data_IF_592010726605
#
_entry.id   IF_592010726605
#
_cell.length_a   1.000
_cell.length_b   1.000
_cell.length_c   1.000
_cell.angle_alpha   90.00
_cell.angle_beta   90.00
_cell.angle_gamma   90.00
#
_symmetry.space_group_name_H-M   'P 1'
#
loop_
_entity.id
_entity.type
_entity.pdbx_description
1 polymer ?
#
# COMPACT_ATOMS: atom_id res chain seq x y z
N UNK A 1 38.48 -1.52 46.32
CA UNK A 1 37.50 -0.93 46.93
C UNK A 1 38.57 -0.61 48.36
N UNK A 2 38.26 0.80 49.10
CA UNK A 2 39.09 0.84 50.34
C UNK A 2 37.52 1.77 51.01
N UNK A 3 37.35 0.91 51.77
CA UNK A 3 36.12 1.31 52.62
C UNK A 3 36.36 2.46 53.26
N UNK A 4 35.47 3.45 53.54
CA UNK A 4 35.57 4.56 54.94
C UNK A 4 34.58 4.32 55.58
N UNK A 5 34.60 3.56 56.72
CA UNK A 5 33.25 3.77 57.79
C UNK A 5 33.50 4.67 58.60
N UNK A 6 32.39 5.64 58.41
CA UNK A 6 32.76 7.15 59.76
C UNK A 6 31.17 7.51 59.99
N UNK A 7 30.54 6.56 61.13
CA UNK A 7 29.46 7.38 61.93
C UNK A 7 28.07 8.29 61.28
N UNK A 8 27.46 7.39 61.34
CA UNK A 8 25.98 8.26 60.68
C UNK A 8 24.76 7.85 59.87
N UNK A 9 23.99 6.63 60.07
CA UNK A 9 23.11 5.20 58.78
C UNK A 9 22.21 6.79 58.80
N UNK A 10 22.32 7.27 57.96
CA UNK A 10 21.72 8.39 57.13
C UNK A 10 21.80 7.52 55.28
N UNK A 11 20.56 7.63 54.70
CA UNK A 11 20.68 7.22 53.08
C UNK A 11 21.62 7.76 52.57
N UNK A 12 22.78 8.01 51.34
CA UNK A 12 23.83 8.34 51.17
C UNK A 12 23.62 9.42 50.19
N UNK A 13 22.67 10.15 50.24
CA UNK A 13 22.57 11.69 49.78
C UNK A 13 21.48 12.31 50.61
N UNK A 14 22.04 11.96 51.97
CA UNK A 14 22.53 13.01 53.17
C UNK A 14 23.55 13.26 53.66
N UNK A 15 25.00 12.22 53.12
CA UNK A 15 25.99 12.85 53.70
C UNK A 15 26.89 13.74 52.69
N UNK A 16 26.93 14.91 52.70
CA UNK A 16 27.88 16.20 51.84
C UNK A 16 28.85 15.15 51.78
N UNK A 17 29.84 15.17 52.46
CA UNK A 17 31.10 14.25 51.96
C UNK A 17 31.22 12.86 50.56
N UNK A 18 30.28 12.40 50.73
CA UNK A 18 29.96 11.13 50.41
C UNK A 18 29.45 11.35 48.71
N UNK A 19 28.45 12.80 48.87
CA UNK A 19 27.66 13.31 47.37
C UNK A 19 29.17 13.84 46.78
N UNK A 20 29.70 14.78 47.19
CA UNK A 20 30.77 15.77 46.48
C UNK A 20 31.88 14.54 45.78
N UNK A 21 32.21 13.39 46.91
CA UNK A 21 33.17 12.28 46.45
C UNK A 21 32.43 11.83 45.06
N UNK A 22 31.65 11.06 45.26
CA UNK A 22 30.82 10.42 44.11
C UNK A 22 30.52 11.26 42.79
N UNK A 23 30.23 12.37 43.17
CA UNK A 23 30.44 13.27 42.14
C UNK A 23 31.71 13.30 41.27
N UNK A 24 32.87 14.18 42.25
CA UNK A 24 33.99 13.60 41.93
C UNK A 24 34.40 12.13 41.05
N UNK A 25 34.07 11.35 41.76
CA UNK A 25 34.34 9.59 40.69
C UNK A 25 33.51 9.68 39.31
N UNK A 26 32.20 10.04 39.94
CA UNK A 26 31.16 9.93 38.24
C UNK A 26 31.88 10.91 37.15
N UNK A 27 32.37 11.78 37.62
CA UNK A 27 32.85 13.11 36.51
C UNK A 27 34.55 12.21 36.20
N UNK A 28 35.19 11.63 36.89
CA UNK A 28 36.63 10.98 36.59
C UNK A 28 35.98 10.13 35.78
N UNK A 29 35.23 9.08 35.60
CA UNK A 29 34.44 7.54 35.15
C UNK A 29 33.73 7.83 34.00
N UNK A 30 33.13 9.07 33.34
CA UNK A 30 32.33 9.47 32.44
C UNK A 30 32.02 11.11 32.41
N UNK A 31 33.22 11.72 32.78
CA UNK A 31 33.23 12.96 32.44
C UNK A 31 32.18 14.21 32.94
N UNK A 32 32.03 15.19 31.86
CA UNK A 32 30.86 16.09 31.67
C UNK A 32 29.51 15.36 31.13
N UNK A 33 28.34 15.01 31.67
CA UNK A 33 27.48 14.16 30.90
C UNK A 33 26.24 15.27 31.03
N UNK A 34 25.55 15.49 29.83
CA UNK A 34 24.06 16.05 29.82
C UNK A 34 23.05 15.38 30.92
N UNK A 35 22.25 15.87 31.20
CA UNK A 35 21.11 15.13 31.71
C UNK A 35 20.40 15.05 30.61
N UNK A 36 19.82 14.09 30.36
CA UNK A 36 19.44 13.44 28.85
C UNK A 36 19.10 11.84 28.76
N UNK A 37 17.84 11.02 28.03
CA UNK A 37 18.27 9.54 28.23
C UNK A 37 19.18 9.03 27.27
N UNK A 38 19.38 7.81 27.93
CA UNK A 38 20.71 6.96 27.49
C UNK A 38 22.13 7.80 27.89
N UNK A 39 22.45 8.50 28.90
CA UNK A 39 23.27 9.31 28.81
C UNK A 39 24.67 8.65 29.34
N UNK A 40 24.56 7.22 29.64
CA UNK A 40 25.85 6.10 29.65
C UNK A 40 25.97 5.85 28.15
N UNK A 41 25.48 6.15 26.96
CA UNK A 41 26.24 5.75 26.01
C UNK A 41 27.51 6.58 25.45
N UNK A 42 28.79 5.77 25.38
CA UNK A 42 30.45 6.35 25.20
C UNK A 42 30.44 6.89 23.87
N UNK A 43 29.63 6.16 22.76
CA UNK A 43 29.23 6.73 21.27
C UNK A 43 27.64 6.65 20.71
N UNK A 44 27.29 8.06 20.88
CA UNK A 44 26.11 8.08 20.42
C UNK A 44 26.07 7.78 18.76
N UNK A 45 27.47 7.86 18.22
CA UNK A 45 27.27 7.79 16.80
C UNK A 45 26.46 6.99 15.62
N UNK A 46 25.70 5.57 16.32
CA UNK A 46 25.63 4.64 15.91
C UNK A 46 24.05 4.34 16.06
N UNK A 47 23.61 5.39 16.72
CA UNK A 47 21.77 5.68 16.69
C UNK A 47 21.31 6.65 16.20
N UNK A 48 22.16 7.19 14.76
CA UNK A 48 21.35 8.51 13.79
C UNK A 48 21.58 7.55 12.77
N UNK A 49 21.69 6.47 12.22
CA UNK A 49 21.52 5.72 11.07
C UNK A 49 20.49 4.37 10.53
N UNK A 50 19.58 4.22 11.63
CA UNK A 50 18.29 3.58 11.82
C UNK A 50 17.23 3.89 11.48
N UNK A 51 16.54 5.19 10.40
CA UNK A 51 15.31 6.28 10.46
C UNK A 51 14.04 5.14 10.24
N UNK A 52 14.50 5.84 12.47
CA UNK A 52 13.20 5.19 13.23
C UNK A 52 12.14 6.67 13.81
N UNK A 53 13.21 7.48 13.55
CA UNK A 53 12.41 8.50 14.10
C UNK A 53 11.26 9.66 13.02
N UNK A 54 11.53 8.87 11.78
CA UNK A 54 10.35 9.64 10.71
C UNK A 54 8.79 8.82 10.60
N UNK A 55 8.75 7.79 11.54
CA UNK A 55 7.15 7.16 11.68
C UNK A 55 7.10 6.98 13.48
N UNK A 56 6.98 8.33 14.22
CA UNK A 56 6.08 8.89 15.23
C UNK A 56 6.21 10.57 14.65
N UNK A 57 5.17 10.78 14.12
CA UNK A 57 4.75 11.66 13.33
C UNK A 57 3.97 12.43 14.83
N UNK A 58 4.54 13.31 15.49
CA UNK A 58 4.02 14.25 16.43
C UNK A 58 2.47 14.85 16.13
N UNK A 59 2.03 14.22 14.99
CA UNK A 59 0.91 15.50 15.28
C UNK A 59 -0.37 14.70 15.05
N UNK A 60 -0.58 13.48 16.05
CA UNK A 60 -1.91 12.47 16.69
C UNK A 60 -1.66 12.03 17.95
N UNK A 61 -0.94 12.70 18.72
CA UNK A 61 -1.33 12.94 20.46
C UNK A 61 -2.05 13.80 20.54
N UNK A 62 -2.74 14.60 20.06
CA UNK A 62 -4.05 15.45 20.55
C UNK A 62 -4.59 15.23 21.54
N UNK A 63 -3.90 14.79 22.90
CA UNK A 63 -3.93 15.86 24.31
C UNK A 63 -4.19 17.23 24.39
N UNK A 64 -5.50 17.19 23.36
CA UNK A 64 -5.53 19.03 23.80
C UNK A 64 -5.61 19.58 25.01
N UNK A 65 -4.69 19.45 25.96
CA UNK A 65 -4.91 19.85 27.12
C UNK A 65 -3.70 20.87 27.74
N UNK A 66 -3.92 22.28 26.79
CA UNK A 66 -3.41 23.52 27.59
C UNK A 66 -1.64 23.29 27.86
N UNK A 67 -1.16 24.44 27.18
CA UNK A 67 0.35 24.72 27.32
C UNK A 67 0.03 25.43 28.01
N UNK A 68 -0.99 25.77 29.59
CA UNK A 68 -0.77 26.59 30.70
C UNK A 68 0.14 26.19 31.51
N UNK A 69 1.19 27.10 31.94
CA UNK A 69 2.16 26.79 32.98
C UNK A 69 1.40 26.19 34.33
N UNK A 70 1.74 24.98 34.53
CA UNK A 70 2.06 24.78 36.21
C UNK A 70 3.22 23.60 36.37
N UNK A 71 4.36 24.54 36.66
CA UNK A 71 5.73 23.80 37.04
C UNK A 71 4.62 23.43 38.42
N UNK A 72 4.70 21.75 38.62
CA UNK A 72 4.06 21.20 39.59
C UNK A 72 5.23 21.24 40.42
N UNK A 73 5.30 21.61 41.89
CA UNK A 73 6.65 21.92 42.48
C UNK A 73 6.89 20.21 42.74
N UNK A 74 8.22 19.90 42.46
CA UNK A 74 8.98 18.37 42.42
C UNK A 74 8.79 17.94 44.23
N UNK A 75 9.29 19.23 44.82
CA UNK A 75 9.12 18.57 46.59
C UNK A 75 8.06 18.46 46.95
N UNK A 76 7.41 18.84 46.76
CA UNK A 76 5.75 18.47 47.06
C UNK A 76 4.78 17.11 46.74
N UNK A 77 4.85 16.19 48.19
CA UNK A 77 4.31 14.71 47.48
C UNK A 77 2.79 14.83 46.87
N UNK A 78 2.12 16.09 46.97
CA UNK A 78 0.42 15.83 46.02
C UNK A 78 1.11 16.19 44.54
N UNK A 79 2.33 16.91 43.95
CA UNK A 79 2.32 16.67 42.51
C UNK A 79 2.79 15.46 42.27
N UNK A 80 3.02 14.34 42.96
CA UNK A 80 3.43 12.97 42.59
C UNK A 80 1.80 12.19 42.43
N UNK A 81 1.16 12.49 43.43
CA UNK A 81 -0.48 11.89 43.76
C UNK A 81 -1.51 12.39 42.89
N UNK A 82 -0.77 13.09 41.93
CA UNK A 82 -2.45 13.69 41.13
C UNK A 82 -2.83 12.95 39.78
N UNK A 83 -1.77 12.15 39.37
CA UNK A 83 -1.68 11.07 38.23
C UNK A 83 -1.90 9.56 39.14
N UNK A 84 -1.91 9.59 40.36
CA UNK A 84 -2.65 7.96 41.09
C UNK A 84 -3.88 7.72 40.63
N UNK A 85 -4.46 6.94 40.03
CA UNK A 85 -5.84 6.33 40.37
C UNK A 85 -6.25 6.19 41.80
N UNK A 86 -7.00 7.33 42.84
CA UNK A 86 -7.30 7.09 43.68
C UNK A 86 -8.70 6.54 44.12
N UNK A 87 -9.66 6.94 43.21
CA UNK A 87 -10.89 6.53 43.47
C UNK A 87 -11.69 5.24 42.23
N UNK A 88 -12.61 5.17 42.62
CA UNK A 88 -13.07 3.49 41.88
C UNK A 88 -12.82 4.00 40.96
N UNK A 89 -13.82 4.86 39.90
CA UNK A 89 -14.18 5.43 39.03
C UNK A 89 -12.62 5.40 37.91
N UNK A 90 -11.13 6.34 38.47
CA UNK A 90 -10.42 6.18 38.21
C UNK A 90 -9.28 5.20 37.92
N UNK A 91 -9.45 4.25 38.74
CA UNK A 91 -9.17 2.82 38.62
C UNK A 91 -9.78 2.03 37.55
N UNK A 92 -10.72 2.02 37.52
CA UNK A 92 -11.76 1.37 36.48
C UNK A 92 -11.18 1.68 35.08
N UNK A 93 -11.20 3.11 34.56
CA UNK A 93 -10.61 3.72 33.69
C UNK A 93 -8.96 3.27 33.44
N UNK A 94 -7.86 3.70 34.56
CA UNK A 94 -6.77 2.79 34.37
C UNK A 94 -6.74 1.53 33.86
N UNK A 95 -8.06 0.86 34.52
CA UNK A 95 -7.54 -0.84 34.35
C UNK A 95 -8.16 -1.01 32.75
N UNK A 96 -8.81 -0.33 32.47
CA UNK A 96 -9.51 -0.14 30.66
C UNK A 96 -8.05 -0.24 29.75
N UNK A 97 -7.73 0.76 30.17
CA UNK A 97 -6.51 1.46 29.35
C UNK A 97 -5.25 -0.08 29.69
N UNK A 98 -5.16 -0.41 30.52
CA UNK A 98 -4.17 -1.56 30.67
C UNK A 98 -4.45 -2.63 30.12
N UNK A 99 -5.91 -2.80 29.69
CA UNK A 99 -6.54 -4.26 29.44
C UNK A 99 -6.58 -3.41 28.26
N UNK A 100 -6.53 -2.88 27.55
CA UNK A 100 -6.53 -2.14 25.86
C UNK A 100 -5.05 -2.40 25.71
N UNK A 101 -3.90 -2.13 26.32
CA UNK A 101 -2.45 -1.65 25.97
C UNK A 101 -1.76 -3.86 25.82
N UNK A 102 -2.73 -4.54 26.81
CA UNK A 102 -2.37 -5.92 27.17
C UNK A 102 -3.01 -6.19 25.86
N UNK A 103 -4.08 -6.20 25.07
CA UNK A 103 -4.34 -7.01 24.22
C UNK A 103 -3.26 -6.68 23.13
N UNK A 104 -3.30 -5.64 22.71
CA UNK A 104 -2.45 -4.75 22.06
C UNK A 104 -0.83 -5.42 22.07
N UNK A 105 -0.46 -5.25 22.66
CA UNK A 105 1.00 -6.09 23.00
C UNK A 105 0.61 -7.36 22.47
N UNK A 106 0.11 -8.18 22.99
CA UNK A 106 -0.52 -9.56 22.12
C UNK A 106 -0.24 -9.92 20.98
N UNK A 107 -1.06 -8.93 19.82
CA UNK A 107 -1.02 -8.61 18.59
C UNK A 107 0.05 -8.02 17.96
N UNK A 108 1.19 -7.25 18.53
CA UNK A 108 2.14 -6.57 18.31
C UNK A 108 3.57 -7.71 18.53
N UNK A 109 3.19 -8.78 19.47
CA UNK A 109 4.04 -10.01 19.87
C UNK A 109 3.91 -10.82 18.35
N UNK A 110 2.24 -11.11 17.76
CA UNK A 110 2.27 -12.02 16.75
C UNK A 110 2.61 -11.20 15.47
N UNK A 111 1.98 -10.35 15.04
CA UNK A 111 2.48 -9.36 13.71
C UNK A 111 3.57 -8.87 13.76
N UNK A 112 3.97 -8.05 14.54
CA UNK A 112 5.13 -7.48 14.54
C UNK A 112 6.78 -7.67 14.38
N UNK A 113 6.29 -8.90 15.84
CA UNK A 113 7.89 -9.72 15.97
C UNK A 113 7.53 -11.33 15.25
N UNK A 114 6.15 -12.04 15.21
CA UNK A 114 5.94 -12.94 14.78
C UNK A 114 6.86 -14.04 15.92
N UNK A 115 6.31 -13.78 17.03
CA UNK A 115 6.85 -13.85 18.37
C UNK A 115 5.71 -15.00 18.82
N UNK A 116 5.09 -15.92 18.63
CA UNK A 116 4.11 -16.93 18.98
C UNK A 116 4.33 -17.16 20.11
N UNK A 117 5.08 -17.77 21.20
CA UNK A 117 5.26 -17.39 22.74
C UNK A 117 4.66 -16.75 23.45
N UNK A 118 5.55 -15.66 23.45
CA UNK A 118 5.27 -14.34 23.73
C UNK A 118 3.80 -13.41 23.32
N UNK A 119 3.35 -13.87 22.34
CA UNK A 119 1.91 -13.56 21.85
C UNK A 119 0.59 -14.19 22.91
N UNK A 120 0.90 -15.57 23.64
CA UNK A 120 0.40 -16.65 23.88
C UNK A 120 0.49 -16.12 25.11
N UNK A 121 1.81 -16.07 26.05
CA UNK A 121 2.09 -15.31 27.55
C UNK A 121 0.90 -13.82 27.66
N UNK A 122 1.26 -13.50 26.53
CA UNK A 122 0.72 -11.80 26.70
C UNK A 122 -1.16 -12.02 27.08
N UNK A 123 -1.66 -13.08 25.78
CA UNK A 123 -3.12 -12.86 25.72
C UNK A 123 -3.50 -14.15 26.95
N UNK A 124 -2.65 -14.74 27.34
CA UNK A 124 -3.00 -15.46 28.97
C UNK A 124 -3.05 -15.03 29.66
N UNK A 125 -1.86 -13.46 30.42
CA UNK A 125 -1.52 -12.28 31.13
C UNK A 125 -3.25 -11.46 31.20
N UNK A 126 -3.60 -11.42 29.84
CA UNK A 126 -4.86 -10.53 30.00
C UNK A 126 -5.83 -11.39 30.24
N UNK A 127 -6.45 -12.23 29.76
CA UNK A 127 -7.45 -13.06 30.54
C UNK A 127 -7.45 -13.50 31.92
N UNK A 128 -6.23 -13.62 32.46
CA UNK A 128 -6.15 -14.17 33.81
C UNK A 128 -6.67 -12.94 34.77
N UNK A 129 -6.13 -11.47 33.68
CA UNK A 129 -6.22 -10.26 34.74
C UNK A 129 -7.83 -9.44 34.90
N UNK A 130 -8.40 -9.84 33.58
CA UNK A 130 -9.72 -9.08 32.92
C UNK A 130 -10.55 -9.82 32.80
N UNK A 131 -11.34 -11.24 33.80
CA UNK A 131 -11.81 -12.20 33.97
C UNK A 131 -13.31 -11.29 33.08
N UNK A 132 -14.20 -11.93 32.22
CA UNK A 132 -15.15 -11.16 31.35
C UNK A 132 -15.00 -9.78 31.00
N UNK A 133 -13.80 -9.43 30.35
CA UNK A 133 -13.65 -8.43 29.35
C UNK A 133 -14.42 -8.60 28.24
N UNK A 134 -14.58 -7.54 27.31
CA UNK A 134 -15.78 -7.86 26.19
C UNK A 134 -14.59 -8.82 25.07
N UNK A 135 -13.49 -8.01 25.03
CA UNK A 135 -12.50 -9.05 24.36
C UNK A 135 -12.41 -10.27 24.55
N UNK A 136 -12.90 -11.09 25.49
CA UNK A 136 -11.97 -12.77 26.06
C UNK A 136 -12.62 -13.40 24.83
N UNK A 137 -13.18 -13.37 24.87
CA UNK A 137 -14.07 -13.94 23.81
C UNK A 137 -13.05 -14.18 22.35
N UNK A 138 -12.84 -12.76 21.55
CA UNK A 138 -11.37 -12.55 20.70
C UNK A 138 -9.82 -13.31 21.22
N UNK A 139 -9.66 -13.14 22.78
CA UNK A 139 -8.75 -13.37 23.23
C UNK A 139 -8.15 -14.93 23.30
N UNK A 140 -9.51 -15.80 23.22
CA UNK A 140 -9.61 -17.10 23.62
C UNK A 140 -9.29 -17.57 22.06
N UNK A 141 -9.87 -17.35 21.48
CA UNK A 141 -9.31 -17.47 19.53
C UNK A 141 -8.69 -17.29 19.04
N UNK A 142 -7.37 -16.03 19.87
CA UNK A 142 -6.33 -16.23 19.11
C UNK A 142 -5.48 -16.79 19.82
N UNK A 143 -5.53 -17.28 21.25
CA UNK A 143 -4.97 -18.19 21.62
C UNK A 143 -4.92 -19.36 21.14
N UNK A 144 -6.47 -20.05 20.96
CA UNK A 144 -6.42 -21.04 19.94
C UNK A 144 -5.69 -21.65 18.65
N UNK A 145 -5.33 -20.17 17.82
CA UNK A 145 -4.83 -20.06 16.68
C UNK A 145 -3.48 -20.09 17.27
N UNK A 146 -2.94 -19.37 17.58
CA UNK A 146 -1.45 -19.33 18.03
C UNK A 146 -0.61 -20.81 18.74
N UNK A 147 -1.74 -21.85 19.46
CA UNK A 147 -1.62 -22.93 19.68
C UNK A 147 -1.76 -23.66 18.49
N UNK A 148 -2.36 -23.84 17.38
CA UNK A 148 -2.53 -24.35 16.49
C UNK A 148 -1.07 -24.43 15.70
N UNK A 149 -0.92 -23.12 15.53
CA UNK A 149 0.78 -22.59 14.66
C UNK A 149 1.93 -23.31 15.17
N UNK A 150 2.09 -23.11 16.92
CA UNK A 150 2.90 -23.66 17.54
C UNK A 150 3.11 -25.47 17.58
N UNK A 151 2.02 -26.09 16.96
CA UNK A 151 1.62 -27.10 16.83
C UNK A 151 1.49 -27.99 18.21
N UNK A 152 0.53 -27.26 18.95
CA UNK A 152 0.36 -27.20 20.70
C UNK A 152 -1.22 -27.85 20.61
N UNK A 153 -1.61 -29.16 20.02
CA UNK A 153 -2.79 -29.18 19.84
C UNK A 153 -3.36 -29.37 21.59
N UNK A 154 -2.61 -30.34 22.52
CA UNK A 154 -3.45 -30.10 24.03
C UNK A 154 -3.73 -28.76 24.44
N UNK A 155 -2.72 -27.58 24.06
CA UNK A 155 -3.61 -26.43 24.78
C UNK A 155 -4.19 -25.51 23.88
N UNK A 156 -4.26 -26.37 22.30
CA UNK A 156 -5.27 -25.67 21.45
C UNK A 156 -6.66 -26.22 21.51
N UNK A 157 -7.22 -27.16 22.01
CA UNK A 157 -8.26 -27.91 22.15
C UNK A 157 -8.85 -27.35 23.43
N UNK A 158 -7.96 -27.37 24.64
CA UNK A 158 -8.21 -26.32 25.99
C UNK A 158 -9.15 -25.50 25.22
N UNK A 159 -8.08 -24.33 24.72
CA UNK A 159 -8.93 -23.30 24.10
C UNK A 159 -10.06 -23.09 23.50
N UNK A 160 -10.49 -24.52 22.22
CA UNK A 160 -11.42 -25.00 21.37
C UNK A 160 -12.35 -25.15 22.35
N UNK A 161 -12.67 -26.01 23.35
CA UNK A 161 -13.12 -26.60 24.31
C UNK A 161 -13.96 -25.41 25.08
N UNK A 162 -12.96 -24.34 25.73
CA UNK A 162 -13.66 -23.13 26.24
C UNK A 162 -14.74 -22.42 25.42
N UNK A 163 -13.88 -22.30 24.24
CA UNK A 163 -15.27 -21.06 23.53
C UNK A 163 -16.33 -21.85 22.93
N UNK A 164 -16.30 -23.29 22.50
CA UNK A 164 -17.77 -23.87 22.59
C UNK A 164 -18.21 -23.88 23.66
N UNK A 165 -17.99 -24.51 25.12
CA UNK A 165 -18.91 -24.91 26.39
C UNK A 165 -18.94 -23.27 26.70
N UNK A 166 -18.51 -21.79 26.61
CA UNK A 166 -18.55 -20.75 27.01
C UNK A 166 -19.34 -19.92 26.09
N UNK A 167 -19.16 -19.94 25.40
CA UNK A 167 -19.91 -19.08 24.11
C UNK A 167 -20.79 -20.02 23.15
N UNK A 168 -21.61 -20.74 23.02
CA UNK A 168 -21.81 -21.63 22.40
C UNK A 168 -22.88 -21.39 21.37
N UNK A 169 -23.38 -20.14 21.17
CA UNK A 169 -23.89 -18.77 20.17
C UNK A 169 -22.81 -18.53 19.68
N UNK A 170 -21.63 -18.62 19.62
CA UNK A 170 -20.91 -17.71 18.58
C UNK A 170 -20.29 -17.82 17.24
N UNK A 171 -20.32 -17.08 16.47
CA UNK A 171 -19.55 -17.21 15.22
C UNK A 171 -18.60 -18.54 15.29
N UNK A 172 -17.32 -18.29 16.48
CA UNK A 172 -16.23 -18.95 16.60
C UNK A 172 -16.91 -20.60 17.28
N UNK A 173 -17.33 -20.92 17.90
CA UNK A 173 -17.94 -21.83 18.69
C UNK A 173 -18.34 -22.97 16.93
N UNK A 174 -19.72 -22.19 16.69
CA UNK A 174 -19.84 -22.67 15.30
C UNK A 174 -18.72 -23.53 14.23
N UNK A 175 -17.64 -22.18 14.31
CA UNK A 175 -16.63 -22.89 13.90
C UNK A 175 -15.66 -23.61 14.17
N UNK A 176 -15.32 -23.74 15.29
CA UNK A 176 -14.64 -24.83 16.66
C UNK A 176 -15.22 -26.03 16.44
N UNK A 177 -16.64 -26.30 16.11
CA UNK A 177 -17.41 -27.37 16.30
C UNK A 177 -17.58 -28.49 15.27
N UNK A 178 -17.33 -27.83 13.98
CA UNK A 178 -16.78 -28.22 13.41
C UNK A 178 -15.79 -29.15 12.60
N UNK A 179 -15.58 -30.39 12.58
CA UNK A 179 -13.98 -30.84 12.63
C UNK A 179 -13.89 -31.38 11.16
N UNK A 180 -14.23 -30.74 10.18
CA UNK A 180 -13.73 -30.49 8.50
C UNK A 180 -13.24 -29.25 8.31
N UNK A 181 -14.02 -28.12 9.82
CA UNK A 181 -14.49 -27.09 8.63
C UNK A 181 -12.49 -26.19 8.76
N UNK A 182 -11.77 -26.95 9.14
CA UNK A 182 -10.25 -26.48 8.80
C UNK A 182 -9.50 -27.76 8.13
N UNK A 183 -10.20 -28.55 7.55
CA UNK A 183 -9.15 -29.32 6.83
C UNK A 183 -9.91 -29.31 5.32
N UNK A 184 -11.45 -28.74 5.20
CA UNK A 184 -12.03 -27.55 4.31
C UNK A 184 -11.06 -26.77 4.06
N UNK A 185 -10.91 -25.88 5.07
CA UNK A 185 -10.26 -24.39 4.83
C UNK A 185 -8.66 -24.58 4.07
N UNK A 186 -8.09 -25.59 5.16
CA UNK A 186 -6.81 -25.95 4.06
C UNK A 186 -6.84 -26.50 3.08
N UNK A 187 -7.62 -27.83 2.63
CA UNK A 187 -7.73 -28.10 1.00
C UNK A 187 -8.10 -27.14 0.35
N UNK A 188 -9.17 -26.33 0.43
CA UNK A 188 -9.11 -24.74 -0.44
C UNK A 188 -7.98 -24.11 -0.75
N UNK A 189 -7.44 -24.18 0.37
CA UNK A 189 -5.89 -23.07 0.79
C UNK A 189 -5.29 -23.53 -0.39
N UNK A 190 -4.53 -25.07 -0.37
CA UNK A 190 -3.68 -26.04 -0.57
C UNK A 190 -4.30 -26.08 -2.15
N UNK A 191 -5.23 -26.30 -2.76
CA UNK A 191 -5.88 -26.04 -3.95
C UNK A 191 -5.44 -24.88 -4.66
N UNK A 192 -6.07 -23.65 -3.41
CA UNK A 192 -5.24 -22.75 -5.11
C UNK A 192 -3.90 -22.06 -4.79
N UNK A 193 -3.28 -22.86 -4.13
CA UNK A 193 -1.73 -22.68 -3.62
C UNK A 193 -0.93 -23.57 -5.10
N UNK A 194 -1.65 -24.88 -5.53
CA UNK A 194 -1.15 -25.47 -6.41
C UNK A 194 -1.45 -24.94 -7.81
N UNK A 195 -2.81 -24.27 -8.13
CA UNK A 195 -3.49 -23.99 -9.26
C UNK A 195 -2.28 -22.76 -9.33
N UNK A 196 -1.82 -21.78 -8.28
CA UNK A 196 -0.93 -20.91 -8.41
C UNK A 196 0.41 -20.67 -9.24
N UNK A 197 0.94 -22.46 -8.12
CA UNK A 197 2.24 -23.20 -8.58
C UNK A 197 2.06 -23.52 -10.17
N UNK A 198 1.12 -24.34 -10.95
CA UNK A 198 0.53 -24.46 -12.13
C UNK A 198 0.59 -23.00 -12.86
N UNK A 199 0.21 -21.91 -12.62
CA UNK A 199 0.07 -20.58 -13.27
C UNK A 199 1.74 -20.45 -13.19
N UNK A 200 3.01 -20.23 -12.63
CA UNK A 200 4.23 -19.62 -12.43
C UNK A 200 4.79 -21.03 -13.35
N UNK A 201 5.03 -21.90 -13.20
CA UNK A 201 5.20 -22.98 -13.84
C UNK A 201 4.71 -22.57 -15.68
N UNK A 202 3.64 -22.37 -15.81
CA UNK A 202 3.17 -21.69 -17.02
C UNK A 202 3.66 -20.44 -17.60
N UNK A 203 3.65 -19.33 -16.71
CA UNK A 203 4.26 -18.27 -16.75
C UNK A 203 5.87 -17.92 -17.09
N UNK A 204 6.69 -19.05 -16.65
CA UNK A 204 8.10 -19.24 -16.39
C UNK A 204 8.70 -19.90 -17.92
N UNK A 205 7.55 -20.89 -18.47
CA UNK A 205 7.21 -21.91 -19.80
C UNK A 205 6.50 -20.65 -20.59
N UNK A 206 6.71 -19.80 -20.46
CA UNK A 206 6.12 -18.53 -21.50
C UNK A 206 4.51 -19.05 -22.59
N UNK A 207 3.99 -20.17 -21.47
CA UNK A 207 2.41 -20.29 -21.76
C UNK A 207 1.61 -19.24 -21.45
N UNK A 208 1.67 -18.18 -22.21
CA UNK A 208 0.60 -16.62 -22.05
C UNK A 208 -0.71 -17.18 -21.77
N UNK A 209 -1.25 -17.87 -23.02
CA UNK A 209 -2.67 -18.42 -22.57
C UNK A 209 -3.06 -19.23 -21.81
N UNK A 210 -2.27 -20.11 -21.18
CA UNK A 210 -2.58 -20.71 -19.79
C UNK A 210 -2.56 -20.10 -18.75
N UNK A 211 -1.56 -18.75 -18.38
CA UNK A 211 -1.31 -18.05 -17.06
C UNK A 211 -3.04 -16.90 -17.24
N UNK A 212 -3.71 -16.99 -18.52
CA UNK A 212 -4.99 -16.15 -17.84
C UNK A 212 -5.77 -17.28 -17.91
N UNK A 213 -6.01 -18.21 -18.23
CA UNK A 213 -7.29 -19.83 -18.16
C UNK A 213 -6.72 -19.83 -16.48
N UNK A 214 -6.01 -20.08 -15.85
CA UNK A 214 -5.65 -20.12 -14.72
C UNK A 214 -5.80 -18.81 -13.56
N UNK A 215 -5.33 -17.52 -14.09
CA UNK A 215 -5.74 -16.99 -13.31
C UNK A 215 -7.23 -16.47 -13.21
N UNK A 216 -7.99 -16.35 -14.47
CA UNK A 216 -9.55 -16.36 -14.58
C UNK A 216 -10.04 -17.28 -13.62
N UNK A 217 -9.61 -18.58 -13.74
CA UNK A 217 -10.16 -20.12 -12.66
C UNK A 217 -10.31 -19.42 -11.08
N UNK A 218 -8.71 -18.76 -11.15
CA UNK A 218 -8.64 -18.77 -9.62
C UNK A 218 -9.48 -17.28 -9.26
N UNK A 219 -9.36 -16.19 -10.23
CA UNK A 219 -10.70 -15.44 -9.41
C UNK A 219 -11.94 -15.68 -9.23
N UNK A 220 -12.32 -17.15 -9.97
CA UNK A 220 -13.71 -17.29 -10.39
C UNK A 220 -14.13 -18.37 -9.02
N UNK A 221 -12.70 -18.79 -8.78
CA UNK A 221 -13.35 -19.86 -7.66
C UNK A 221 -12.84 -19.87 -6.10
N UNK A 222 -11.93 -19.25 -6.33
CA UNK A 222 -11.85 -18.62 -4.99
C UNK A 222 -11.53 -17.04 -4.94
N UNK A 223 -12.83 -16.30 -5.03
CA UNK A 223 -12.38 -14.52 -5.02
C UNK A 223 -12.30 -14.12 -3.28
N UNK A 224 -11.70 -15.41 -2.45
CA UNK A 224 -11.27 -14.44 -1.52
C UNK A 224 -10.10 -15.20 -0.84
N UNK A 225 -9.45 -15.06 -1.80
CA UNK A 225 -7.63 -16.11 -1.63
C UNK A 225 -6.62 -14.60 -1.79
N UNK A 226 -5.95 -14.86 -0.84
CA UNK A 226 -4.57 -13.60 -0.57
C UNK A 226 -3.98 -13.66 -1.75
N UNK A 227 -3.62 -14.81 -2.65
CA UNK A 227 -3.10 -15.32 -3.71
C UNK A 227 -3.67 -14.57 -4.81
N UNK A 228 -4.92 -13.66 -5.05
CA UNK A 228 -5.75 -13.29 -6.26
C UNK A 228 -4.58 -12.01 -7.26
N UNK A 229 -3.63 -10.85 -6.02
CA UNK A 229 -2.99 -10.33 -6.68
C UNK A 229 -2.05 -10.40 -7.34
N UNK A 230 -1.05 -11.62 -6.97
CA UNK A 230 -0.61 -12.48 -7.73
C UNK A 230 -0.91 -13.03 -9.28
N UNK A 231 -2.19 -13.72 -9.00
CA UNK A 231 -2.65 -14.39 -10.45
C UNK A 231 -2.88 -12.87 -11.42
N UNK A 232 -3.13 -12.39 -10.47
CA UNK A 232 -3.97 -10.72 -11.45
C UNK A 232 -2.87 -10.27 -12.55
N UNK A 233 -1.58 -9.72 -11.53
CA UNK A 233 -0.20 -9.71 -11.78
C UNK A 233 0.30 -10.58 -13.20
N UNK A 234 0.32 -11.82 -12.84
CA UNK A 234 0.90 -12.24 -13.63
C UNK A 234 0.04 -12.75 -14.95
N UNK A 235 -1.53 -12.49 -14.95
CA UNK A 235 -2.27 -12.24 -16.23
C UNK A 235 -2.05 -11.10 -16.58
N UNK A 236 -2.20 -9.88 -16.05
CA UNK A 236 -1.10 -8.34 -16.76
C UNK A 236 -0.16 -8.75 -18.04
N UNK A 237 0.96 -9.07 -16.86
CA UNK A 237 2.02 -10.01 -18.30
C UNK A 237 1.91 -10.53 -18.97
N UNK A 238 1.34 -11.55 -18.93
CA UNK A 238 0.90 -12.12 -19.59
C UNK A 238 -0.06 -12.43 -20.94
N UNK A 239 -0.95 -11.31 -20.75
CA UNK A 239 -2.05 -10.37 -21.83
C UNK A 239 -1.30 -9.16 -22.35
N UNK A 240 0.08 -8.54 -21.72
CA UNK A 240 0.63 -7.69 -22.41
C UNK A 240 1.92 -8.37 -23.58
N UNK A 241 2.48 -10.02 -23.24
CA UNK A 241 3.02 -10.76 -23.71
C UNK A 241 2.39 -11.00 -25.20
N UNK A 242 1.19 -11.20 -24.92
CA UNK A 242 0.25 -11.95 -25.74
C UNK A 242 0.18 -10.46 -27.06
N UNK A 243 -0.56 -9.57 -26.75
CA UNK A 243 -0.59 -8.50 -27.48
C UNK A 243 0.85 -7.68 -28.01
N UNK A 244 1.07 -6.51 -27.32
CA UNK A 244 1.73 -5.43 -27.22
C UNK A 244 1.68 -4.76 -25.84
N UNK A 245 2.94 -3.99 -25.51
CA UNK A 245 3.18 -2.90 -24.37
C UNK A 245 2.36 -2.34 -24.45
N UNK A 246 1.81 -1.54 -24.91
CA UNK A 246 0.40 -0.62 -24.10
C UNK A 246 -0.65 -1.55 -23.68
N UNK A 247 -1.15 -3.06 -24.45
CA UNK A 247 -2.10 -3.66 -23.19
C UNK A 247 -1.17 -4.27 -22.01
N UNK A 248 0.19 -4.48 -21.66
CA UNK A 248 0.93 -4.64 -20.78
C UNK A 248 0.88 -3.38 -19.92
N UNK A 249 0.86 -1.49 -20.06
CA UNK A 249 0.98 -0.67 -19.53
C UNK A 249 -0.78 -0.72 -19.22
N UNK A 250 -2.08 -0.86 -19.44
CA UNK A 250 -2.89 -0.81 -19.45
C UNK A 250 -3.48 -1.87 -18.24
N UNK A 251 -3.09 -3.11 -18.42
CA UNK A 251 -3.16 -4.06 -17.53
C UNK A 251 -2.74 -4.27 -16.54
N UNK A 252 -1.42 -3.45 -16.56
CA UNK A 252 -0.60 -3.08 -14.81
C UNK A 252 -0.90 -2.00 -14.13
N UNK A 253 -1.80 -0.82 -14.98
CA UNK A 253 -2.24 0.42 -14.65
C UNK A 253 -4.01 -0.09 -13.59
N UNK A 254 -4.33 -0.99 -14.44
CA UNK A 254 -5.89 -1.93 -14.13
C UNK A 254 -5.30 -2.60 -12.70
N UNK A 255 -4.21 -3.44 -12.82
CA UNK A 255 -4.12 -4.26 -11.86
C UNK A 255 -3.66 -3.14 -10.12
N UNK A 256 -3.08 -2.24 -10.80
CA UNK A 256 -2.29 -1.05 -9.28
C UNK A 256 -3.75 -0.57 -9.03
N UNK A 257 -4.85 -0.46 -9.72
CA UNK A 257 -5.75 0.72 -9.25
C UNK A 257 -7.26 -1.07 -8.41
N UNK A 258 -7.42 -1.95 -9.05
CA UNK A 258 -7.68 -3.58 -8.47
C UNK A 258 -7.24 -3.76 -6.91
N UNK A 259 -5.91 -3.24 -6.61
CA UNK A 259 -5.62 -4.43 -6.06
C UNK A 259 -4.18 -3.40 -5.03
N UNK A 260 -4.62 -1.83 -5.01
CA UNK A 260 -3.60 -1.20 -4.82
C UNK A 260 -3.02 -1.41 -3.31
N UNK A 261 -3.55 -2.50 -2.06
CA UNK A 261 -3.15 -2.74 -1.11
C UNK A 261 -1.82 -3.73 -1.06
N UNK A 262 -1.88 -4.05 -2.39
CA UNK A 262 -1.21 -5.24 -2.57
C UNK A 262 0.43 -4.89 -2.05
N UNK A 263 0.95 -6.09 -1.97
CA UNK A 263 2.65 -6.07 -1.17
C UNK A 263 3.25 -6.19 -2.76
N UNK A 264 2.52 -6.38 -4.37
CA UNK A 264 3.09 -6.67 -5.28
C UNK A 264 2.94 -5.24 -6.43
N UNK A 265 2.19 -4.52 -5.53
CA UNK A 265 2.06 -2.97 -6.37
C UNK A 265 3.65 -2.45 -6.74
N UNK A 266 4.51 -2.25 -5.54
CA UNK A 266 5.16 -1.41 -6.10
C UNK A 266 6.26 -2.03 -7.17
N UNK A 267 6.10 -3.60 -7.84
CA UNK A 267 6.58 -4.36 -8.93
C UNK A 267 6.49 -3.99 -10.01
N UNK A 268 4.56 -4.13 -10.12
CA UNK A 268 4.19 -3.32 -10.94
C UNK A 268 4.32 -1.60 -11.72
N UNK A 269 4.43 -1.07 -10.67
CA UNK A 269 5.13 0.61 -10.64
C UNK A 269 5.92 0.48 -11.37
N UNK A 270 7.12 -0.76 -11.18
CA UNK A 270 8.39 -0.88 -11.51
C UNK A 270 8.62 -1.04 -12.84
N UNK A 271 7.69 -2.03 -13.05
CA UNK A 271 7.79 -2.04 -14.86
C UNK A 271 7.02 -1.06 -15.51
N UNK A 272 6.18 -0.27 -14.75
CA UNK A 272 5.48 0.84 -15.85
C UNK A 272 6.70 1.90 -15.47
N UNK A 273 7.65 1.93 -14.48
CA UNK A 273 8.55 3.06 -14.92
C UNK A 273 9.56 2.60 -15.95
N UNK A 274 9.41 1.48 -16.25
CA UNK A 274 10.40 1.08 -17.68
C UNK A 274 9.83 1.92 -19.09
N UNK A 275 8.80 1.95 -18.73
CA UNK A 275 7.35 2.89 -20.31
C UNK A 275 8.09 4.07 -19.75
N UNK A 276 8.37 4.50 -18.81
CA UNK A 276 8.53 6.28 -18.72
C UNK A 276 7.32 6.50 -17.59
N UNK A 277 6.26 5.75 -17.41
CA UNK A 277 5.38 6.16 -16.21
C UNK A 277 5.69 6.06 -14.82
N UNK A 278 6.11 7.11 -14.33
CA UNK A 278 6.51 7.10 -12.99
C UNK A 278 5.45 8.35 -11.57
N UNK A 279 5.78 7.21 -10.91
CA UNK A 279 4.29 7.85 -9.71
C UNK A 279 3.00 7.31 -10.35
N UNK A 280 2.61 6.54 -10.83
CA UNK A 280 1.22 5.80 -10.47
C UNK A 280 0.75 5.43 -9.74
N UNK A 281 -0.36 6.02 -9.37
CA UNK A 281 -0.69 5.64 -7.92
C UNK A 281 -2.45 5.44 -7.76
N UNK A 282 -2.99 5.44 -6.70
CA UNK A 282 -4.54 4.89 -6.46
C UNK A 282 -5.37 5.88 -7.58
N UNK A 283 -5.63 7.20 -6.92
CA UNK A 283 -5.93 8.38 -7.51
C UNK A 283 -6.04 8.22 -9.27
N UNK A 284 -5.35 7.70 -10.27
CA UNK A 284 -5.42 8.03 -11.52
C UNK A 284 -6.43 7.60 -12.04
N UNK A 285 -7.07 6.26 -11.55
CA UNK A 285 -8.06 5.44 -11.72
C UNK A 285 -9.13 5.22 -11.69
N UNK A 286 -10.09 6.65 -10.44
CA UNK A 286 -11.65 6.45 -10.23
C UNK A 286 -12.47 6.30 -11.35
N UNK A 287 -12.97 4.76 -11.40
CA UNK A 287 -14.10 4.51 -12.01
C UNK A 287 -15.47 4.56 -11.04
N UNK A 288 -15.93 4.88 -10.24
CA UNK A 288 -17.08 4.76 -9.80
C UNK A 288 -17.68 6.09 -9.54
N UNK A 289 -18.63 5.75 -10.30
CA UNK A 289 -20.00 6.99 -10.68
C UNK A 289 -21.20 6.48 -9.27
N UNK A 290 -21.76 7.51 -8.89
CA UNK A 290 -22.60 7.31 -7.21
C UNK A 290 -23.75 7.53 -8.14
N UNK A 291 -25.09 6.65 -8.09
CA UNK A 291 -26.50 6.78 -9.31
C UNK A 291 -26.89 7.67 -8.57
N UNK A 292 -27.09 8.42 -7.74
CA UNK A 292 -27.98 9.14 -7.20
C UNK A 292 -27.80 11.30 -6.67
N UNK A 293 -27.17 11.38 -7.83
CA UNK A 293 -26.89 13.03 -7.88
C UNK A 293 -27.83 13.62 -8.79
N UNK A 294 -28.27 14.65 -8.75
CA UNK A 294 -28.96 15.46 -9.65
C UNK A 294 -28.41 15.98 -10.63
N UNK A 295 -28.76 16.19 -12.02
CA UNK A 295 -27.97 16.18 -13.00
C UNK A 295 -27.72 17.65 -13.35
N UNK A 296 -26.28 18.74 -13.75
CA UNK A 296 -26.24 19.68 -13.91
C UNK A 296 -25.35 19.05 -15.23
N UNK A 297 -25.09 19.77 -16.60
CA UNK A 297 -23.82 18.94 -17.61
C UNK A 297 -22.76 17.83 -17.54
N UNK A 298 -23.36 16.92 -18.18
CA UNK A 298 -22.50 15.39 -17.88
C UNK A 298 -20.88 15.92 -17.47
N UNK A 299 -20.63 15.27 -16.38
CA UNK A 299 -19.29 15.11 -16.20
C UNK A 299 -18.67 14.37 -17.18
N UNK A 300 -17.45 14.86 -17.93
CA UNK A 300 -16.99 14.28 -18.96
C UNK A 300 -15.93 13.62 -18.29
N UNK A 301 -15.96 12.08 -18.69
CA UNK A 301 -15.52 10.52 -18.22
C UNK A 301 -13.86 11.41 -18.37
N UNK A 302 -13.51 12.41 -19.29
CA UNK A 302 -11.87 12.48 -19.12
C UNK A 302 -11.59 14.13 -18.14
N UNK A 303 -10.69 13.90 -17.52
CA UNK A 303 -9.71 14.80 -16.67
C UNK A 303 -9.29 15.84 -17.50
N UNK A 304 -9.13 16.91 -17.75
CA UNK A 304 -8.02 17.69 -18.10
C UNK A 304 -6.81 17.90 -17.06
N UNK A 305 -5.51 17.28 -17.47
CA UNK A 305 -4.28 17.80 -16.70
C UNK A 305 -3.62 18.18 -17.31
N UNK A 306 -2.88 19.44 -17.63
CA UNK A 306 -2.22 20.40 -18.77
C UNK A 306 -0.76 19.83 -18.42
N UNK A 307 -0.20 18.91 -16.86
CA UNK A 307 1.40 18.96 -17.08
C UNK A 307 1.75 17.59 -16.91
N UNK A 308 0.45 16.81 -17.02
CA UNK A 308 0.80 15.18 -17.61
C UNK A 308 1.57 14.94 -18.70
N UNK A 309 2.01 13.41 -18.39
CA UNK A 309 2.58 13.52 -19.84
C UNK A 309 1.64 12.88 -20.74
N UNK A 310 2.06 13.41 -22.06
CA UNK A 310 0.68 13.25 -23.44
C UNK A 310 1.11 12.21 -24.46
N UNK A 311 0.22 12.07 -25.07
CA UNK A 311 0.34 10.80 -26.49
C UNK A 311 -0.51 11.76 -27.40
N UNK A 312 0.32 12.02 -28.82
CA UNK A 312 -0.18 12.54 -30.18
C UNK A 312 -0.79 11.01 -30.42
N UNK A 313 -2.15 11.32 -31.05
CA UNK A 313 -3.26 9.67 -31.60
C UNK A 313 -3.58 10.25 -32.74
N UNK A 314 -3.46 8.81 -33.62
CA UNK A 314 -4.31 9.07 -34.75
C UNK A 314 -4.81 7.75 -35.18
N UNK A 315 -6.07 7.70 -35.28
CA UNK A 315 -7.08 7.01 -35.86
C UNK A 315 -7.64 6.56 -36.79
N UNK A 316 -7.08 5.50 -37.73
CA UNK A 316 -7.11 5.50 -38.90
C UNK A 316 -8.24 4.09 -38.93
N UNK A 317 -8.98 4.10 -40.13
CA UNK A 317 -9.51 2.73 -40.68
C UNK A 317 -8.61 1.65 -41.40
N UNK A 318 -8.20 0.50 -40.92
CA UNK A 318 -6.90 -0.04 -41.14
C UNK A 318 -7.15 -0.75 -42.57
N UNK A 319 -8.46 -0.97 -43.09
CA UNK A 319 -8.96 -1.00 -44.34
C UNK A 319 -9.00 -0.41 -45.48
N UNK A 320 -8.75 1.02 -45.17
CA UNK A 320 -8.66 2.10 -45.76
C UNK A 320 -7.27 2.93 -46.43
N UNK A 321 -6.80 2.98 -44.91
CA UNK A 321 -5.56 3.59 -44.94
C UNK A 321 -4.11 2.41 -44.53
N UNK A 322 -3.12 2.11 -45.01
CA UNK A 322 -1.86 1.25 -44.73
C UNK A 322 -1.41 2.06 -43.68
N UNK A 323 -1.81 1.35 -42.63
CA UNK A 323 -1.00 1.66 -41.16
C UNK A 323 0.63 1.43 -41.05
N UNK A 324 0.83 0.54 -41.84
CA UNK A 324 2.80 0.71 -41.41
C UNK A 324 3.29 1.67 -42.27
N UNK A 325 2.73 1.81 -43.76
CA UNK A 325 3.48 3.17 -44.03
C UNK A 325 2.67 4.76 -43.43
N UNK A 326 2.42 4.57 -42.64
CA UNK A 326 1.65 5.89 -42.13
C UNK A 326 2.53 5.96 -40.94
N UNK A 327 3.10 4.84 -40.36
CA UNK A 327 3.93 4.95 -39.01
C UNK A 327 5.32 4.88 -39.09
N UNK A 328 5.62 4.30 -41.11
CA UNK A 328 6.99 4.82 -41.17
C UNK A 328 7.45 6.13 -41.38
N UNK A 329 6.34 7.04 -42.51
CA UNK A 329 5.98 8.54 -42.65
C UNK A 329 6.20 9.05 -41.12
N UNK A 330 5.38 8.68 -40.34
CA UNK A 330 5.55 9.41 -38.86
C UNK A 330 7.27 9.48 -38.29
N UNK A 331 7.62 7.97 -38.43
CA UNK A 331 8.73 7.65 -37.94
C UNK A 331 9.91 9.12 -38.51
N UNK A 332 9.76 8.88 -39.88
CA UNK A 332 10.30 9.75 -40.54
C UNK A 332 10.63 11.02 -40.21
N UNK A 333 9.24 11.81 -39.79
CA UNK A 333 9.09 13.49 -39.72
C UNK A 333 9.80 12.98 -38.24
N UNK A 334 9.42 12.22 -37.32
CA UNK A 334 10.72 12.20 -36.32
C UNK A 334 12.03 12.60 -36.15
N UNK A 335 12.62 11.32 -36.64
CA UNK A 335 13.89 11.09 -36.65
C UNK A 335 14.46 12.82 -37.77
N UNK A 336 13.39 13.44 -38.39
CA UNK A 336 14.07 14.31 -39.40
C UNK A 336 13.87 15.75 -38.18
N UNK A 337 13.10 15.96 -36.93
CA UNK A 337 12.22 16.86 -36.49
C UNK A 337 12.83 17.08 -34.95
N UNK A 338 12.58 15.97 -34.56
CA UNK A 338 12.51 15.35 -32.86
C UNK A 338 13.87 14.59 -32.58
N UNK A 339 14.87 14.61 -33.37
CA UNK A 339 15.91 13.43 -32.44
C UNK A 339 16.38 13.31 -31.24
N UNK A 340 16.31 14.31 -30.35
CA UNK A 340 16.85 14.12 -28.89
C UNK A 340 15.55 13.81 -28.39
N UNK A 341 14.47 14.08 -28.96
CA UNK A 341 12.99 13.90 -28.01
C UNK A 341 12.78 12.24 -27.28
N UNK A 342 13.19 11.29 -27.83
CA UNK A 342 13.19 10.14 -27.78
C UNK A 342 11.41 9.75 -27.95
N UNK A 343 11.00 9.74 -28.77
CA UNK A 343 9.48 9.52 -29.35
C UNK A 343 9.45 8.09 -29.86
N UNK A 344 8.68 7.25 -28.77
CA UNK A 344 8.06 6.23 -29.55
C UNK A 344 6.82 5.91 -30.14
N UNK A 345 7.01 5.32 -31.40
CA UNK A 345 5.34 4.68 -32.28
C UNK A 345 5.16 3.74 -32.20
N UNK A 346 3.19 3.62 -31.09
CA UNK A 346 2.91 2.56 -31.14
C UNK A 346 1.63 2.90 -32.18
N UNK A 347 0.91 1.01 -32.68
CA UNK A 347 0.10 0.70 -33.26
C UNK A 347 -0.84 0.03 -32.57
N UNK A 348 -1.94 0.44 -32.73
CA UNK A 348 -2.99 -0.91 -32.15
C UNK A 348 -4.55 -1.10 -32.29
N UNK A 349 -4.92 -1.64 -32.51
CA UNK A 349 -6.01 -2.24 -32.54
C UNK A 349 -7.37 -1.36 -31.60
N UNK A 350 -8.20 -0.90 -32.24
CA UNK A 350 -9.25 0.15 -31.57
C UNK A 350 -10.44 -0.95 -31.27
N UNK A 351 -10.97 -1.70 -32.56
CA UNK A 351 -11.60 -2.49 -32.57
C UNK A 351 -11.49 -3.50 -34.31
N UNK A 352 -12.64 -4.05 -35.33
CA UNK A 352 -12.39 -4.61 -35.90
C UNK A 352 -11.78 -4.15 -37.41
N UNK A 353 -12.29 -2.76 -37.24
CA UNK A 353 -11.97 -1.95 -38.32
C UNK A 353 -10.95 -0.62 -38.37
N UNK A 354 -10.84 -0.06 -37.18
CA UNK A 354 -9.99 0.91 -36.75
C UNK A 354 -8.63 0.37 -35.79
N UNK A 355 -7.66 1.04 -35.97
CA UNK A 355 -6.09 1.32 -35.69
C UNK A 355 -5.98 2.61 -35.34
N UNK A 356 -5.32 2.64 -33.64
CA UNK A 356 -4.91 3.72 -33.04
C UNK A 356 -3.48 3.79 -33.22
N UNK A 357 -2.56 4.57 -33.93
CA UNK A 357 -1.53 4.88 -33.84
C UNK A 357 -1.15 5.93 -32.55
N UNK A 358 -0.29 5.65 -31.85
CA UNK A 358 0.31 6.85 -30.78
C UNK A 358 1.37 7.17 -30.75
N UNK A 359 1.71 8.36 -30.74
CA UNK A 359 3.64 8.81 -30.47
C UNK A 359 3.29 9.83 -28.71
N UNK A 360 4.20 8.98 -28.34
CA UNK A 360 5.08 9.04 -27.15
C UNK A 360 6.06 9.73 -26.48
N UNK A 361 6.18 10.07 -25.11
CA UNK A 361 6.93 10.88 -24.78
C UNK A 361 7.04 12.40 -24.36
N UNK A 362 5.81 12.53 -24.83
CA UNK A 362 5.63 14.26 -24.51
C UNK A 362 5.09 14.34 -22.78
N UNK A 363 6.50 14.96 -22.58
CA UNK A 363 6.41 15.84 -21.09
C UNK A 363 4.87 17.06 -21.01
N UNK A 364 4.09 16.69 -20.88
CA UNK A 364 2.97 18.21 -20.92
C UNK A 364 2.42 18.50 -22.04
N UNK A 365 1.19 19.25 -21.92
CA UNK A 365 0.52 19.57 -23.11
C UNK A 365 1.03 20.39 -24.25
N UNK A 366 1.88 21.22 -23.68
CA UNK A 366 2.26 22.60 -24.81
C UNK A 366 3.10 21.69 -25.96
N UNK A 367 4.21 20.71 -25.13
CA UNK A 367 4.98 19.65 -26.23
C UNK A 367 4.54 19.05 -26.86
N UNK A 368 3.14 18.46 -26.52
CA UNK A 368 2.12 17.59 -26.83
C UNK A 368 1.46 18.17 -28.17
N UNK A 369 1.32 19.74 -27.49
CA UNK A 369 0.49 20.29 -28.76
C UNK A 369 1.35 21.08 -30.08
N UNK A 370 2.46 21.24 -29.40
CA UNK A 370 3.44 21.88 -30.52
C UNK A 370 3.66 20.66 -31.59
N UNK A 371 4.05 19.70 -31.05
CA UNK A 371 4.19 18.77 -32.02
C UNK A 371 2.77 18.22 -33.13
N UNK A 372 1.74 18.32 -32.03
CA UNK A 372 0.48 17.77 -33.40
C UNK A 372 0.49 19.24 -34.56
N UNK A 373 0.79 20.68 -33.86
CA UNK A 373 0.73 21.35 -34.63
C UNK A 373 1.55 21.19 -36.12
N UNK A 374 3.22 20.68 -35.94
CA UNK A 374 4.04 20.30 -36.47
C UNK A 374 3.84 19.14 -37.72
N UNK A 375 3.30 18.02 -37.02
CA UNK A 375 3.09 17.07 -37.84
C UNK A 375 1.45 17.05 -38.81
N UNK A 376 0.17 17.67 -38.31
CA UNK A 376 -0.87 18.05 -38.67
C UNK A 376 -0.16 18.72 -40.27
N UNK A 377 0.81 19.71 -40.39
CA UNK A 377 0.42 20.56 -41.14
C UNK A 377 2.05 19.67 -42.79
N UNK A 378 2.50 18.55 -42.25
CA UNK A 378 3.39 17.96 -43.21
C UNK A 378 2.58 17.45 -43.93
N UNK A 379 2.47 17.78 -45.07
CA UNK A 379 2.22 17.17 -46.37
C UNK A 379 2.69 15.71 -46.51
N UNK A 380 3.68 15.31 -46.22
CA UNK A 380 4.44 13.77 -46.59
C UNK A 380 3.64 12.94 -45.23
N UNK A 381 3.09 13.77 -44.24
CA UNK A 381 2.67 12.08 -42.85
C UNK A 381 1.29 12.28 -43.35
N UNK A 382 0.74 13.85 -43.43
CA UNK A 382 -0.65 13.87 -43.31
C UNK A 382 -1.50 13.94 -44.95
N UNK A 383 -0.96 13.56 -45.20
CA UNK A 383 -1.82 13.50 -46.66
C UNK A 383 -3.19 13.87 -46.89
N UNK A 384 -3.99 13.93 -47.88
CA UNK A 384 -5.11 14.61 -48.19
C UNK A 384 -6.06 13.77 -47.76
N UNK A 385 -5.66 12.54 -48.12
CA UNK A 385 -6.46 11.11 -47.31
C UNK A 385 -6.47 10.78 -46.28
N UNK A 386 -5.52 10.75 -45.44
CA UNK A 386 -5.18 11.06 -44.19
C UNK A 386 -5.97 12.01 -43.02
N UNK A 387 -5.86 13.18 -43.55
CA UNK A 387 -6.64 14.42 -42.93
C UNK A 387 -8.12 14.33 -43.27
N UNK A 388 -8.88 13.33 -43.86
CA UNK A 388 -10.15 13.33 -44.30
C UNK A 388 -10.94 12.17 -43.62
N UNK A 389 -9.80 11.15 -43.33
CA UNK A 389 -10.34 9.66 -43.10
C UNK A 389 -9.74 9.12 -41.84
N UNK A 390 -9.26 10.44 -41.11
CA UNK A 390 -8.73 9.43 -39.57
C UNK A 390 -9.24 10.87 -38.33
N UNK A 391 -8.96 10.54 -37.41
CA UNK A 391 -9.22 11.43 -36.54
C UNK A 391 -8.00 11.83 -35.65
N UNK A 392 -7.70 12.67 -34.84
CA UNK A 392 -6.56 12.80 -34.50
C UNK A 392 -6.36 14.06 -33.90
N UNK A 393 -5.76 13.80 -32.60
CA UNK A 393 -5.99 14.65 -31.11
C UNK A 393 -4.66 14.25 -30.10
N UNK A 394 -4.68 14.68 -29.29
CA UNK A 394 -3.40 14.96 -28.46
C UNK A 394 -4.51 14.04 -26.90
N UNK A 395 -4.03 13.43 -26.31
CA UNK A 395 -4.48 12.85 -25.03
C UNK A 395 -3.59 12.66 -23.93
N UNK A 396 -3.63 12.97 -22.80
CA UNK A 396 -3.12 12.74 -21.61
C UNK A 396 -2.62 10.88 -21.00
N UNK A 397 -1.96 10.51 -20.29
CA UNK A 397 -1.73 9.74 -19.67
C UNK A 397 -2.74 9.45 -19.16
N UNK A 398 -3.46 9.75 -18.38
CA UNK A 398 -4.87 9.36 -17.49
C UNK A 398 -5.96 8.78 -18.26
N UNK A 399 -6.23 9.70 -19.42
CA UNK A 399 -7.24 9.91 -19.86
C UNK A 399 -6.86 8.27 -21.50
N UNK A 400 -5.88 8.34 -21.75
CA UNK A 400 -5.46 7.23 -23.19
C UNK A 400 -6.04 6.28 -22.44
N UNK A 401 -6.31 5.37 -21.06
CA UNK A 401 -6.80 3.80 -20.73
C UNK A 401 -7.84 4.31 -20.68
N UNK A 402 -8.33 5.33 -20.50
CA UNK A 402 -10.14 5.26 -19.95
C UNK A 402 -10.22 5.72 -21.77
N UNK A 403 -9.92 6.49 -22.74
CA UNK A 403 -10.16 6.48 -23.99
C UNK A 403 -10.19 4.78 -24.68
N UNK A 404 -8.88 4.03 -24.25
CA UNK A 404 -8.90 2.93 -24.86
C UNK A 404 -10.04 1.72 -24.16
N UNK A 405 -10.51 1.99 -23.34
CA UNK A 405 -11.70 1.17 -22.52
C UNK A 405 -13.02 1.11 -23.55
N UNK A 406 -13.02 2.57 -23.42
CA UNK A 406 -14.73 3.37 -24.06
C UNK A 406 -14.73 3.60 -25.68
N UNK A 407 -13.20 3.54 -25.67
CA UNK A 407 -13.45 3.55 -27.37
C UNK A 407 -14.41 4.67 -28.06
N UNK A 408 -15.06 5.50 -27.92
CA UNK A 408 -15.86 6.29 -28.21
C UNK A 408 -15.38 7.77 -28.82
N UNK A 409 -14.42 7.41 -30.06
CA UNK A 409 -13.89 8.92 -30.89
C UNK A 409 -14.46 10.08 -30.78
N UNK A 410 -16.14 10.04 -30.80
CA UNK A 410 -16.59 11.30 -30.73
C UNK A 410 -17.00 11.89 -29.12
N UNK A 411 -16.60 11.41 -28.08
CA UNK A 411 -16.89 11.71 -26.81
C UNK A 411 -15.38 12.16 -26.95
N UNK A 412 -14.18 12.10 -26.77
CA UNK A 412 -13.34 12.35 -26.76
C UNK A 412 -13.01 13.74 -27.47
N UNK A 413 -13.47 13.69 -28.66
CA UNK A 413 -12.94 14.64 -29.63
C UNK A 413 -13.80 15.80 -29.30
N UNK A 414 -14.86 15.97 -28.47
CA UNK A 414 -15.26 16.95 -27.97
C UNK A 414 -14.41 17.36 -26.91
N UNK A 415 -13.92 16.55 -25.89
CA UNK A 415 -13.52 16.87 -24.71
C UNK A 415 -12.10 17.72 -25.42
N UNK A 416 -11.42 17.23 -26.31
CA UNK A 416 -10.14 17.53 -27.17
C UNK A 416 -10.44 18.99 -27.33
N UNK A 417 -11.37 18.84 -28.29
CA UNK A 417 -11.97 20.72 -28.76
C UNK A 417 -12.34 21.53 -27.85
N UNK A 418 -12.68 21.35 -26.67
CA UNK A 418 -13.24 22.07 -26.04
C UNK A 418 -11.49 22.47 -24.98
N UNK A 419 -10.53 21.86 -24.82
CA UNK A 419 -9.49 22.38 -23.66
C UNK A 419 -8.36 22.10 -24.11
N UNK A 420 -8.07 21.72 -25.68
CA UNK A 420 -6.90 21.84 -26.29
C UNK A 420 -6.83 22.98 -27.31
N UNK A 421 -7.90 23.07 -28.24
CA UNK A 421 -7.73 23.46 -29.52
C UNK A 421 -8.35 25.12 -29.30
N UNK A 422 -9.01 25.42 -28.26
CA UNK A 422 -9.31 26.65 -27.71
C UNK A 422 -8.52 27.57 -27.77
#
# INVERSE_FOLDING_TARGET
>A
MQQVTGAGGGWYFYNPQAITFGQSEFRRLWGKRKLEDNWRLSDKRTYDDFGLDDMLDPENDTIDGERGGRRDDPLKRETYLKNIPDTPEKIEESNRQIAAAMYQLAYVFREGFRDYPKSADAFEAFLNRFPEHEQELNALYHLYTLYVLENNSAKADQYRQTIIDRYPDSEYASILSDPEYFDKIEAEKRKVHLLYEDTYRAFESGQNRMVVIYSNEAESTYPKSELLPKFAFLRAIAKGRMNNEDTLIFQLQRFIAAHSSSEIVPLAQEMLATFGIEGFGEDELSLTGDPDAPEPEKPSIYSFKPDQNHFFVVIVNHNSINVDATRIRISDFNTNNYKLANLTINAVLIDSDHQMISVSNFRGKDIAMAYYGAITRNDYVFSSQLRRESNYFVISSDNYPIFYADKSIETYMKFFNEHYVK
#
